data_IF_310620718502
#
_entry.id   IF_310620718502
#
_cell.length_a   1.000
_cell.length_b   1.000
_cell.length_c   1.000
_cell.angle_alpha   90.00
_cell.angle_beta   90.00
_cell.angle_gamma   90.00
#
_symmetry.space_group_name_H-M   'P 1'
#
loop_
_entity.id
_entity.type
_entity.pdbx_description
1 polymer ?
#
# COMPACT_ATOMS: atom_id res chain seq x y z
N UNK A 1 -35.95 9.28 50.81
CA UNK A 1 -35.18 9.84 50.57
C UNK A 1 -34.85 10.61 51.96
N UNK A 2 -33.57 10.22 51.98
CA UNK A 2 -32.80 10.74 53.00
C UNK A 2 -31.27 10.51 53.15
N UNK A 3 -30.61 12.04 52.97
CA UNK A 3 -29.19 12.69 52.58
C UNK A 3 -28.38 11.72 53.42
N UNK A 4 -27.49 11.38 53.00
CA UNK A 4 -26.37 10.48 53.87
C UNK A 4 -25.53 11.35 54.15
N UNK A 5 -24.71 11.70 55.37
CA UNK A 5 -23.67 12.71 55.57
C UNK A 5 -22.23 11.26 55.36
N UNK A 6 -21.30 12.70 54.47
CA UNK A 6 -19.81 12.07 54.24
C UNK A 6 -19.12 11.98 55.72
N UNK A 7 -18.96 10.54 56.28
CA UNK A 7 -17.71 10.57 57.64
C UNK A 7 -16.10 10.57 57.06
N UNK A 8 -15.63 11.07 57.79
CA UNK A 8 -13.81 11.10 57.47
C UNK A 8 -13.24 10.06 57.37
N UNK A 9 -12.16 10.16 56.82
CA UNK A 9 -10.43 9.42 56.83
C UNK A 9 -10.30 8.71 57.83
N UNK A 10 -10.28 7.42 58.44
CA UNK A 10 -8.99 7.15 59.37
C UNK A 10 -7.66 5.81 58.94
N UNK A 11 -6.90 6.79 58.90
CA UNK A 11 -5.66 6.39 58.70
C UNK A 11 -5.22 5.34 59.58
N UNK A 12 -4.97 3.61 59.20
CA UNK A 12 -4.15 3.21 60.10
C UNK A 12 -3.18 1.90 59.20
N UNK A 13 -2.10 2.21 59.46
CA UNK A 13 -0.74 1.35 59.56
C UNK A 13 -0.31 0.71 58.50
N UNK A 14 0.43 1.06 57.91
CA UNK A 14 1.66 0.20 57.37
C UNK A 14 2.08 -0.95 57.67
N UNK A 15 1.99 -2.25 57.84
CA UNK A 15 2.65 -3.41 58.25
C UNK A 15 3.45 -4.15 57.12
N UNK A 16 5.08 -4.10 57.10
CA UNK A 16 5.95 -4.64 56.23
C UNK A 16 5.45 -6.18 56.47
N UNK A 17 5.08 -7.14 54.96
CA UNK A 17 6.06 -8.13 54.68
C UNK A 17 6.25 -8.77 53.61
N UNK A 18 7.16 -8.94 52.66
CA UNK A 18 7.97 -9.90 51.86
C UNK A 18 7.31 -9.78 50.40
N UNK A 19 8.53 -9.63 49.38
CA UNK A 19 8.40 -10.62 48.16
C UNK A 19 8.70 -9.63 46.77
N UNK A 20 8.87 -9.58 46.13
CA UNK A 20 9.29 -9.58 44.64
C UNK A 20 9.34 -8.69 44.06
N UNK A 21 10.79 -8.05 44.00
CA UNK A 21 10.91 -7.34 42.40
C UNK A 21 10.10 -8.41 41.26
N UNK A 22 9.27 -7.38 40.75
CA UNK A 22 8.95 -7.82 39.44
C UNK A 22 8.58 -6.89 37.98
N UNK A 23 9.25 -5.79 37.89
CA UNK A 23 9.00 -5.52 36.55
C UNK A 23 7.66 -5.80 35.43
N UNK A 24 7.02 -5.27 35.52
CA UNK A 24 5.76 -5.48 34.14
C UNK A 24 5.80 -4.24 33.77
N UNK A 25 6.78 -3.67 32.52
CA UNK A 25 6.40 -3.61 31.41
C UNK A 25 5.09 -4.76 30.49
N UNK A 26 4.22 -4.46 30.54
CA UNK A 26 3.13 -5.56 29.63
C UNK A 26 3.34 -4.56 28.65
N UNK A 27 4.10 -5.39 27.83
CA UNK A 27 4.71 -5.39 26.28
C UNK A 27 3.70 -6.38 25.75
N UNK A 28 2.45 -5.39 25.36
CA UNK A 28 1.63 -5.92 24.12
C UNK A 28 2.44 -6.98 23.26
N UNK A 29 1.37 -8.15 23.09
CA UNK A 29 2.19 -8.87 22.33
C UNK A 29 1.55 -8.21 21.01
N UNK A 30 2.46 -7.60 19.68
CA UNK A 30 2.09 -7.69 18.54
C UNK A 30 1.77 -8.94 17.84
N UNK A 31 0.95 -9.16 17.69
CA UNK A 31 0.13 -10.78 17.13
C UNK A 31 -0.86 -10.55 16.45
N UNK A 32 -0.44 -9.72 15.31
CA UNK A 32 -1.55 -10.10 14.02
C UNK A 32 -0.69 -10.69 13.23
N UNK A 33 -1.26 -12.20 12.84
CA UNK A 33 -0.52 -12.78 11.48
C UNK A 33 -0.68 -12.04 10.53
N UNK A 34 0.05 -11.64 9.44
CA UNK A 34 0.13 -11.12 8.35
C UNK A 34 -0.77 -11.70 7.11
N UNK A 35 -1.96 -11.46 7.63
CA UNK A 35 -2.80 -11.81 6.14
C UNK A 35 -1.89 -11.95 4.88
N UNK A 36 -1.59 -13.05 4.53
CA UNK A 36 -0.83 -13.28 3.14
C UNK A 36 -1.49 -12.31 2.14
N UNK A 37 -0.64 -11.43 1.56
CA UNK A 37 -0.59 -10.60 0.35
C UNK A 37 -1.11 -11.15 -0.33
N UNK A 38 -2.17 -10.78 -1.18
CA UNK A 38 -3.25 -11.36 -2.29
C UNK A 38 -1.89 -11.60 -3.39
N UNK A 39 -1.49 -12.60 -4.14
CA UNK A 39 -1.31 -12.71 -5.54
C UNK A 39 -2.06 -12.16 -6.58
N UNK A 40 -1.31 -10.97 -6.64
CA UNK A 40 -2.09 -10.38 -8.06
C UNK A 40 -1.83 -11.26 -9.48
N UNK A 41 -2.65 -11.29 -10.13
CA UNK A 41 -2.67 -12.19 -11.35
C UNK A 41 -2.19 -11.11 -12.47
N UNK A 42 -0.55 -11.12 -12.37
CA UNK A 42 -0.16 -10.52 -13.91
C UNK A 42 -0.74 -11.10 -15.19
N UNK A 43 -1.08 -12.05 -15.40
CA UNK A 43 -1.39 -13.01 -16.48
C UNK A 43 -2.44 -12.75 -17.20
N UNK A 44 -3.37 -11.24 -16.51
CA UNK A 44 -4.17 -10.52 -17.12
C UNK A 44 -3.47 -9.49 -17.89
N UNK A 45 -2.36 -8.91 -17.89
CA UNK A 45 -2.08 -8.05 -18.59
C UNK A 45 -1.68 -8.77 -20.01
N UNK A 46 -2.07 -7.61 -20.98
CA UNK A 46 -2.00 -8.07 -22.65
C UNK A 46 -0.93 -7.11 -23.06
N UNK A 47 -0.65 -7.02 -24.31
CA UNK A 47 0.27 -6.02 -24.94
C UNK A 47 0.34 -6.25 -26.66
N UNK A 48 0.55 -5.09 -27.21
CA UNK A 48 0.52 -5.59 -28.43
C UNK A 48 1.86 -4.69 -29.17
N UNK A 49 1.80 -4.99 -30.49
CA UNK A 49 3.33 -4.26 -30.82
C UNK A 49 3.28 -2.87 -31.47
N UNK A 50 4.61 -2.32 -31.15
CA UNK A 50 4.93 -1.03 -31.49
C UNK A 50 5.17 -1.17 -32.96
N UNK A 51 4.42 0.08 -33.25
CA UNK A 51 4.58 0.03 -34.98
C UNK A 51 5.57 1.32 -35.41
N UNK A 52 6.39 1.90 -34.18
CA UNK A 52 7.29 3.08 -34.51
C UNK A 52 8.27 2.41 -33.59
N UNK A 53 9.21 1.37 -33.66
CA UNK A 53 9.92 1.08 -32.52
C UNK A 53 11.13 2.07 -33.05
N UNK A 54 11.61 2.42 -33.94
CA UNK A 54 12.81 3.22 -34.35
C UNK A 54 12.87 4.53 -33.92
N UNK A 55 11.70 5.18 -32.78
CA UNK A 55 11.82 6.85 -32.36
C UNK A 55 11.13 6.28 -31.27
N UNK A 56 11.83 7.12 -30.41
CA UNK A 56 11.47 7.15 -29.07
C UNK A 56 10.14 8.17 -28.83
N UNK A 57 9.52 7.81 -28.23
CA UNK A 57 7.94 8.69 -27.82
C UNK A 57 7.90 8.26 -26.45
N UNK A 58 6.78 8.79 -25.65
CA UNK A 58 6.54 8.17 -24.40
C UNK A 58 4.94 8.47 -24.49
N UNK A 59 4.12 7.05 -24.09
CA UNK A 59 2.97 7.34 -23.46
C UNK A 59 3.11 7.31 -21.99
N UNK A 60 1.78 8.15 -21.89
CA UNK A 60 1.05 8.43 -20.42
C UNK A 60 -0.12 8.14 -20.08
N UNK A 61 -0.18 7.33 -19.16
CA UNK A 61 -1.85 6.71 -18.72
C UNK A 61 -1.75 7.28 -17.42
N UNK A 62 -2.90 7.63 -17.03
CA UNK A 62 -3.80 8.50 -15.50
C UNK A 62 -5.19 7.43 -15.17
N UNK A 63 -5.18 6.78 -14.44
CA UNK A 63 -5.81 6.12 -14.01
C UNK A 63 -6.19 6.57 -12.69
N UNK A 64 -7.06 8.21 -12.51
CA UNK A 64 -7.33 8.65 -11.28
C UNK A 64 -8.50 7.97 -10.42
N UNK A 65 -8.64 7.06 -10.72
CA UNK A 65 -9.84 6.01 -10.22
C UNK A 65 -9.31 4.10 -9.55
N UNK A 66 -7.90 4.38 -8.78
CA UNK A 66 -7.26 3.44 -8.20
C UNK A 66 -7.65 3.12 -6.68
N UNK A 67 -7.80 2.14 -6.33
CA UNK A 67 -8.30 1.78 -5.22
C UNK A 67 -8.01 0.24 -4.88
N UNK A 68 -7.53 0.30 -3.15
CA UNK A 68 -6.65 -1.01 -2.43
C UNK A 68 -7.46 -0.43 -1.07
N UNK A 69 -7.10 -1.79 -0.28
CA UNK A 69 -7.35 -2.13 0.75
C UNK A 69 -6.03 -1.76 1.93
N UNK A 70 -6.32 -0.62 2.86
CA UNK A 70 -5.51 -0.75 3.86
C UNK A 70 -5.02 -1.99 4.72
N UNK A 71 -3.94 -2.54 4.91
CA UNK A 71 -3.34 -4.15 5.53
C UNK A 71 -3.97 -4.07 6.70
N UNK A 72 -3.26 -2.68 7.58
CA UNK A 72 -3.79 -2.93 9.10
C UNK A 72 -5.40 -2.41 9.51
N UNK A 73 -5.64 -1.44 8.94
CA UNK A 73 -7.29 -1.14 8.95
C UNK A 73 -8.39 -1.95 8.59
N UNK A 74 -8.19 -2.50 7.23
CA UNK A 74 -9.00 -2.99 6.46
C UNK A 74 -10.09 -1.74 5.50
N UNK A 75 -9.67 -0.36 5.87
CA UNK A 75 -10.58 0.82 5.28
C UNK A 75 -9.61 0.74 3.42
N UNK A 76 -10.58 1.07 2.85
CA UNK A 76 -10.17 1.61 1.36
C UNK A 76 -9.42 2.57 1.30
N UNK A 77 -8.82 2.96 0.30
CA UNK A 77 -7.50 3.56 0.12
C UNK A 77 -7.84 3.72 -1.30
N UNK A 78 -7.53 5.17 -1.87
CA UNK A 78 -8.02 5.69 -2.88
C UNK A 78 -6.80 6.67 -3.61
N UNK A 79 -6.35 6.09 -4.79
CA UNK A 79 -5.22 7.15 -5.60
C UNK A 79 -5.29 7.63 -7.18
N UNK A 80 -4.57 8.11 -7.18
CA UNK A 80 -4.69 8.31 -9.16
C UNK A 80 -3.13 7.54 -9.49
N UNK A 81 -3.28 6.55 -10.25
CA UNK A 81 -1.90 6.00 -10.98
C UNK A 81 -1.52 6.74 -12.33
N UNK A 82 -0.13 7.00 -12.19
CA UNK A 82 0.54 7.80 -13.44
C UNK A 82 1.45 6.62 -13.74
N UNK A 83 1.16 5.74 -15.03
CA UNK A 83 2.12 5.29 -15.87
C UNK A 83 2.98 6.43 -17.37
N UNK A 84 3.98 6.28 -16.92
CA UNK A 84 4.90 7.16 -18.00
C UNK A 84 5.89 5.53 -18.90
N UNK A 85 6.05 5.66 -20.00
CA UNK A 85 7.13 4.89 -20.38
C UNK A 85 7.59 4.97 -21.62
N UNK A 86 8.82 4.87 -22.42
CA UNK A 86 9.06 4.86 -23.66
C UNK A 86 8.98 3.53 -24.19
N UNK A 87 7.93 2.72 -25.31
CA UNK A 87 8.27 0.94 -25.93
C UNK A 87 9.64 1.17 -25.95
N UNK A 88 9.46 -0.22 -26.33
CA UNK A 88 10.65 -1.07 -27.26
C UNK A 88 9.70 -1.28 -28.49
N UNK A 89 9.34 -2.67 -28.18
CA UNK A 89 9.24 -3.76 -29.28
C UNK A 89 7.33 -3.88 -29.11
N UNK A 90 6.49 -3.45 -27.86
CA UNK A 90 5.55 -3.58 -26.99
C UNK A 90 4.88 -2.53 -26.55
N UNK A 91 3.78 -1.91 -26.19
CA UNK A 91 2.63 -1.20 -26.06
C UNK A 91 1.59 -2.22 -24.86
N UNK A 92 1.49 -1.40 -23.82
CA UNK A 92 0.33 -2.32 -22.97
C UNK A 92 -0.87 -2.33 -23.57
N UNK A 93 -2.06 -2.92 -23.54
CA UNK A 93 -2.96 -2.65 -23.55
C UNK A 93 -4.05 -2.32 -22.76
N UNK A 94 -4.60 -1.13 -22.85
CA UNK A 94 -5.29 -0.13 -21.98
C UNK A 94 -6.25 -1.55 -20.86
N UNK A 95 -7.59 -1.87 -21.87
CA UNK A 95 -8.32 -3.06 -21.21
C UNK A 95 -7.93 -4.05 -20.09
N UNK A 96 -6.70 -4.74 -20.50
CA UNK A 96 -6.36 -5.61 -19.82
C UNK A 96 -5.50 -4.83 -18.50
N UNK A 97 -4.83 -3.45 -18.56
CA UNK A 97 -4.57 -2.77 -17.45
C UNK A 97 -5.40 -2.25 -16.84
N UNK A 98 -6.95 -2.07 -16.96
CA UNK A 98 -7.96 -1.80 -15.82
C UNK A 98 -8.14 -3.27 -15.62
N UNK A 99 -8.27 -3.97 -15.97
CA UNK A 99 -8.20 -5.15 -14.84
C UNK A 99 -7.52 -5.63 -14.51
N UNK A 100 -6.12 -5.13 -14.73
CA UNK A 100 -4.85 -5.78 -13.61
C UNK A 100 -5.15 -4.90 -12.39
N UNK A 101 -5.80 -3.76 -12.72
CA UNK A 101 -5.72 -2.68 -11.46
C UNK A 101 -6.92 -3.04 -10.54
N UNK A 102 -8.09 -3.66 -11.23
CA UNK A 102 -9.17 -4.14 -10.75
C UNK A 102 -9.05 -5.14 -9.49
N UNK A 103 -7.80 -5.95 -9.81
CA UNK A 103 -7.79 -6.73 -8.71
C UNK A 103 -6.66 -6.44 -7.44
N UNK A 104 -6.35 -4.91 -7.16
CA UNK A 104 -6.37 -4.50 -6.24
C UNK A 104 -7.38 -3.97 -5.48
N UNK A 105 -8.33 -3.71 -5.48
CA UNK A 105 -9.43 -3.31 -5.53
C UNK A 105 -9.67 -4.10 -3.67
N UNK A 106 -9.76 -5.17 -3.92
CA UNK A 106 -9.76 -6.02 -2.21
C UNK A 106 -8.52 -6.75 -2.12
N UNK A 107 -7.14 -5.69 -2.12
CA UNK A 107 -6.09 -6.46 -1.63
C UNK A 107 -5.67 -5.43 -0.66
N UNK A 108 -5.31 -6.53 0.74
CA UNK A 108 -4.59 -5.62 1.66
C UNK A 108 -2.89 -5.35 1.64
N UNK A 109 -2.83 -4.37 0.93
CA UNK A 109 -1.47 -4.20 0.28
C UNK A 109 -0.74 -2.47 0.33
N UNK A 110 0.60 -2.40 0.70
CA UNK A 110 0.81 -1.16 1.08
C UNK A 110 1.53 -0.16 -0.30
N UNK A 111 0.99 0.93 -0.31
CA UNK A 111 1.54 1.74 -1.37
C UNK A 111 2.73 1.32 -2.00
N UNK A 112 3.68 1.58 -1.26
CA UNK A 112 4.98 1.18 -1.77
C UNK A 112 5.20 0.42 -2.43
N UNK A 113 4.31 -1.21 -1.89
CA UNK A 113 4.20 -2.34 -2.80
C UNK A 113 3.36 -2.31 -3.93
N UNK A 114 2.79 -1.58 -4.05
CA UNK A 114 1.84 -1.22 -5.38
C UNK A 114 2.40 -0.96 -5.93
N UNK A 115 3.49 0.35 -5.97
CA UNK A 115 4.11 1.16 -7.04
C UNK A 115 4.91 0.08 -7.73
N UNK A 116 6.13 -0.53 -6.81
CA UNK A 116 6.83 -1.03 -7.30
C UNK A 116 6.40 -2.37 -7.94
N UNK A 117 5.38 -2.82 -7.26
CA UNK A 117 4.51 -4.35 -7.93
C UNK A 117 4.30 -3.79 -9.33
N UNK A 118 3.32 -2.62 -9.67
CA UNK A 118 3.16 -2.64 -10.91
C UNK A 118 4.21 -2.25 -11.91
N UNK A 119 5.48 -1.42 -11.36
CA UNK A 119 6.36 -1.18 -11.88
C UNK A 119 7.13 -2.41 -12.48
N UNK A 120 7.30 -3.82 -11.80
CA UNK A 120 8.08 -4.98 -11.93
C UNK A 120 6.86 -5.59 -13.02
N UNK A 121 5.60 -5.93 -12.77
CA UNK A 121 5.14 -6.86 -13.13
C UNK A 121 4.91 -5.82 -15.11
N UNK A 122 4.70 -4.54 -15.20
CA UNK A 122 4.71 -4.50 -16.43
C UNK A 122 6.27 -4.00 -17.10
N UNK A 123 6.99 -3.87 -16.58
CA UNK A 123 8.73 -4.15 -17.07
C UNK A 123 8.76 -5.22 -17.43
N UNK A 124 8.26 -6.51 -16.81
CA UNK A 124 8.37 -7.93 -17.14
C UNK A 124 7.48 -8.26 -18.45
N UNK A 125 6.30 -7.95 -18.54
CA UNK A 125 5.43 -7.68 -19.70
C UNK A 125 6.30 -6.81 -21.50
N UNK A 126 6.66 -5.23 -21.13
CA UNK A 126 6.60 -4.56 -22.06
C UNK A 126 8.06 -4.65 -22.67
N UNK A 127 9.13 -5.05 -21.30
CA UNK A 127 10.64 -4.97 -21.46
C UNK A 127 11.01 -3.37 -22.37
N UNK A 128 10.42 -2.47 -21.70
CA UNK A 128 10.52 -1.44 -22.02
C UNK A 128 11.75 -0.16 -22.00
N UNK A 129 12.03 0.82 -22.58
CA UNK A 129 12.95 1.67 -23.20
C UNK A 129 13.41 2.41 -21.63
N UNK A 130 12.13 2.93 -20.82
CA UNK A 130 12.24 3.57 -19.99
C UNK A 130 10.90 3.40 -19.41
N UNK A 131 10.44 3.32 -17.63
CA UNK A 131 9.39 3.14 -17.36
C UNK A 131 9.78 3.72 -15.87
N UNK A 132 8.52 5.11 -15.58
CA UNK A 132 8.08 5.16 -14.55
C UNK A 132 6.53 5.42 -14.26
N UNK A 133 6.19 4.52 -12.75
CA UNK A 133 5.01 4.51 -11.70
C UNK A 133 5.03 5.58 -11.38
N UNK A 134 4.18 6.43 -10.81
CA UNK A 134 3.59 7.48 -10.15
C UNK A 134 2.47 6.98 -9.27
N UNK A 135 2.29 7.02 -7.72
CA UNK A 135 0.95 6.99 -7.48
C UNK A 135 0.75 7.51 -5.96
N UNK A 136 -0.11 8.47 -6.62
CA UNK A 136 -0.71 9.80 -5.70
C UNK A 136 -1.61 9.12 -4.91
N UNK A 137 -1.68 9.08 -3.56
CA UNK A 137 -2.77 8.89 -2.35
C UNK A 137 -3.54 9.71 -1.71
N UNK A 138 -4.88 9.64 -1.83
CA UNK A 138 -5.40 10.68 -0.48
C UNK A 138 -5.40 10.77 0.69
N UNK A 139 -5.62 11.38 1.46
CA UNK A 139 -5.26 12.24 2.74
C UNK A 139 -5.80 10.88 3.44
N UNK A 140 -4.88 10.47 4.60
CA UNK A 140 -4.55 9.75 5.80
C UNK A 140 -4.52 10.62 7.37
N UNK A 141 -5.92 10.88 8.04
CA UNK A 141 -4.86 11.71 9.46
C UNK A 141 -4.74 12.80 8.63
N UNK A 142 -5.22 13.75 7.25
CA UNK A 142 -4.82 15.08 6.96
C UNK A 142 -2.97 15.15 6.25
N UNK A 143 -2.97 13.52 6.15
CA UNK A 143 -1.19 13.50 5.84
C UNK A 143 -1.42 12.52 4.31
N UNK A 144 -1.07 13.14 3.01
CA UNK A 144 -1.02 12.09 1.95
C UNK A 144 0.23 11.82 1.40
N UNK A 145 0.66 10.66 0.48
CA UNK A 145 2.01 10.35 -0.13
C UNK A 145 1.93 10.03 -1.71
N UNK A 146 3.32 10.46 -1.74
CA UNK A 146 3.50 10.08 -3.29
C UNK A 146 4.78 9.19 -3.48
N UNK A 147 4.45 7.81 -4.12
CA UNK A 147 5.66 7.00 -4.62
C UNK A 147 5.91 7.14 -5.88
N UNK A 148 7.15 6.98 -6.11
CA UNK A 148 7.64 7.11 -7.54
C UNK A 148 9.09 6.35 -7.53
N UNK A 149 8.75 5.29 -8.60
CA UNK A 149 9.31 4.33 -8.71
C UNK A 149 9.63 4.66 -10.36
N UNK A 150 11.67 4.03 -10.78
CA UNK A 150 11.22 3.95 -12.02
C UNK A 150 12.42 3.00 -12.25
N UNK A 151 12.12 2.94 -13.83
CA UNK A 151 13.19 1.45 -14.42
C UNK A 151 13.88 2.31 -15.68
N UNK A 152 14.97 1.83 -16.12
CA UNK A 152 15.53 2.06 -17.10
C UNK A 152 16.67 0.99 -17.73
N UNK A 153 16.21 0.95 -18.92
CA UNK A 153 17.05 -0.45 -19.39
C UNK A 153 18.40 0.00 -19.84
N UNK A 154 19.66 -1.06 -19.02
CA UNK A 154 21.24 -1.29 -19.02
C UNK A 154 21.40 -1.37 -20.53
N UNK A 155 21.83 -0.29 -20.96
CA UNK A 155 22.32 -0.25 -22.74
C UNK A 155 23.36 -1.67 -22.77
#
# INVERSE_FOLDING_TARGET
>A
MSYGYIEELKHTEVTKNSHRFLFCIQKSPVSRKQKRCQTMKKEILECFDNTYPNRDYTIEIVNPEFTSVCPITGLPDFGTITIRYVPDKSCVELKSLKYYFFEFRHAGIFYENITNKILDDLVALLQPRTLTVITEWKARGGITETVTVSYCATS
#
